data_IF_942642111386
#
_entry.id   IF_942642111386
#
_cell.length_a   1.000
_cell.length_b   1.000
_cell.length_c   1.000
_cell.angle_alpha   90.00
_cell.angle_beta   90.00
_cell.angle_gamma   90.00
#
_symmetry.space_group_name_H-M   'P 1'
#
loop_
_entity.id
_entity.type
_entity.pdbx_description
1 polymer ?
#
# COMPACT_ATOMS: atom_id res chain seq x y z
N UNK A 1 12.54 -13.69 13.61
CA UNK A 1 11.45 -14.40 12.83
C UNK A 1 11.19 -15.66 13.96
N UNK A 2 10.77 -15.62 15.37
CA UNK A 2 11.22 -17.05 16.37
C UNK A 2 10.32 -18.05 15.41
N UNK A 3 10.38 -19.02 15.03
CA UNK A 3 9.91 -19.80 14.66
C UNK A 3 9.44 -20.96 15.52
N UNK A 4 8.07 -21.38 15.28
CA UNK A 4 7.82 -22.48 16.61
C UNK A 4 8.06 -23.86 16.06
N UNK A 5 8.84 -24.18 16.22
CA UNK A 5 9.76 -25.40 16.18
C UNK A 5 8.90 -26.31 16.38
N UNK A 6 8.47 -26.95 15.23
CA UNK A 6 6.95 -28.11 15.35
C UNK A 6 6.97 -29.66 16.42
N UNK A 7 8.41 -29.77 16.44
CA UNK A 7 8.94 -30.67 17.05
C UNK A 7 9.66 -30.26 18.84
N UNK A 8 9.21 -29.19 19.36
CA UNK A 8 9.95 -29.37 20.46
C UNK A 8 8.79 -28.68 21.39
N UNK A 9 7.73 -28.44 21.32
CA UNK A 9 6.61 -28.32 21.90
C UNK A 9 6.00 -29.55 22.36
N UNK A 10 5.83 -29.25 24.00
CA UNK A 10 4.84 -30.31 24.38
C UNK A 10 3.34 -31.05 23.77
N UNK A 11 3.43 -32.18 23.48
CA UNK A 11 2.14 -32.13 22.41
C UNK A 11 0.80 -31.84 23.42
N UNK A 12 0.59 -31.64 24.60
CA UNK A 12 -0.74 -31.53 25.24
C UNK A 12 -0.82 -30.19 24.96
N UNK A 13 -0.11 -29.12 24.54
CA UNK A 13 -0.28 -28.13 24.27
C UNK A 13 -0.89 -27.65 22.73
N UNK A 14 -2.55 -27.38 22.55
CA UNK A 14 -2.31 -26.72 21.13
C UNK A 14 -1.74 -25.90 20.19
N UNK A 15 -1.68 -26.00 19.06
CA UNK A 15 -0.73 -25.23 18.33
C UNK A 15 -1.13 -23.93 18.03
N UNK A 16 -2.46 -23.36 18.68
CA UNK A 16 -3.17 -22.15 18.90
C UNK A 16 -2.46 -21.80 20.15
N UNK A 17 -1.89 -22.46 21.21
CA UNK A 17 -1.71 -22.03 22.22
C UNK A 17 -0.09 -21.00 22.19
N UNK A 18 0.58 -22.32 21.56
CA UNK A 18 1.72 -21.80 20.64
C UNK A 18 2.09 -20.90 19.93
N UNK A 19 1.24 -20.52 18.94
CA UNK A 19 1.19 -19.02 18.48
C UNK A 19 0.64 -18.57 18.93
N UNK A 20 0.16 -18.39 20.19
CA UNK A 20 -0.21 -17.22 20.74
C UNK A 20 1.09 -16.86 21.98
N UNK A 21 1.68 -17.44 22.08
CA UNK A 21 2.89 -17.43 23.35
C UNK A 21 4.00 -17.16 22.21
N UNK A 22 3.83 -17.45 21.31
CA UNK A 22 5.19 -16.76 20.10
C UNK A 22 4.59 -15.77 20.00
N UNK A 23 3.34 -15.22 19.51
CA UNK A 23 3.38 -13.77 19.14
C UNK A 23 3.72 -12.80 20.23
N UNK A 24 2.87 -13.31 21.79
CA UNK A 24 3.43 -12.53 23.07
C UNK A 24 4.83 -12.09 23.37
N UNK A 25 5.99 -13.09 22.90
CA UNK A 25 6.98 -13.01 23.07
C UNK A 25 7.59 -12.14 21.84
N UNK A 26 7.34 -12.70 20.57
CA UNK A 26 7.97 -11.72 19.64
C UNK A 26 8.07 -10.32 19.55
N UNK A 27 6.22 -9.63 20.19
CA UNK A 27 6.32 -8.76 20.56
C UNK A 27 6.89 -7.58 21.65
N UNK A 28 6.29 -8.33 23.07
CA UNK A 28 7.45 -8.19 23.89
C UNK A 28 8.78 -7.88 24.02
N UNK A 29 9.80 -8.37 23.09
CA UNK A 29 11.02 -8.37 22.48
C UNK A 29 11.29 -7.42 21.51
N UNK A 30 10.54 -7.07 20.57
CA UNK A 30 10.17 -6.06 19.24
C UNK A 30 9.76 -4.24 20.42
N UNK A 31 9.35 -4.51 21.29
CA UNK A 31 8.85 -3.44 22.14
C UNK A 31 9.98 -3.50 22.87
N UNK A 32 10.56 -4.13 23.51
CA UNK A 32 11.96 -4.06 24.44
C UNK A 32 13.06 -3.69 23.79
N UNK A 33 13.77 -3.68 22.06
CA UNK A 33 13.92 -2.73 21.65
C UNK A 33 13.76 -1.70 20.95
N UNK A 34 12.98 -0.75 21.58
CA UNK A 34 12.47 0.83 21.55
C UNK A 34 12.60 1.48 22.69
N UNK A 35 13.35 2.48 23.65
CA UNK A 35 13.27 3.05 24.55
C UNK A 35 13.63 2.08 25.77
N UNK A 36 15.11 2.83 26.49
CA UNK A 36 15.16 1.69 27.74
C UNK A 36 14.16 2.07 28.46
N UNK A 37 13.18 3.13 28.88
CA UNK A 37 12.06 2.78 29.59
C UNK A 37 11.03 2.22 29.36
N UNK A 38 10.71 1.87 28.28
CA UNK A 38 9.71 0.96 28.01
C UNK A 38 9.82 -0.46 28.30
N UNK A 39 11.46 -1.15 28.20
CA UNK A 39 11.74 -2.11 29.08
C UNK A 39 11.32 -2.59 30.48
N UNK A 40 11.23 -1.50 31.23
CA UNK A 40 10.32 -1.91 32.78
C UNK A 40 9.38 -1.58 32.72
N UNK A 41 8.42 -0.73 31.87
CA UNK A 41 7.21 -0.92 31.87
C UNK A 41 6.12 -2.40 31.81
N UNK A 42 6.34 -3.00 30.48
CA UNK A 42 6.08 -3.78 30.13
C UNK A 42 6.42 -5.53 30.92
N UNK A 43 7.61 -5.88 30.94
CA UNK A 43 7.96 -6.52 31.67
C UNK A 43 7.43 -6.78 33.46
N UNK A 44 7.58 -5.24 34.22
CA UNK A 44 7.15 -5.20 35.40
C UNK A 44 5.73 -5.11 35.36
N UNK A 45 5.08 -4.81 34.57
CA UNK A 45 3.36 -4.63 34.67
C UNK A 45 3.39 -5.63 34.41
N UNK A 46 3.34 -5.90 33.33
CA UNK A 46 2.51 -8.19 32.39
C UNK A 46 3.31 -8.61 34.00
N UNK A 47 4.49 -8.73 34.01
CA UNK A 47 4.72 -9.92 35.53
C UNK A 47 3.89 -9.56 36.47
N UNK A 48 3.90 -8.64 37.01
CA UNK A 48 3.37 -7.86 38.47
C UNK A 48 1.65 -9.05 38.62
N UNK A 49 1.35 -8.03 37.33
CA UNK A 49 -0.45 -8.26 37.10
C UNK A 49 -0.68 -10.41 37.10
N UNK A 50 0.68 -10.85 36.79
CA UNK A 50 0.07 -12.31 36.06
C UNK A 50 0.97 -12.68 37.26
N UNK A 51 1.59 -12.24 37.75
CA UNK A 51 2.49 -13.54 38.85
C UNK A 51 1.90 -14.14 39.53
N UNK A 52 0.79 -13.97 40.50
CA UNK A 52 0.30 -14.61 41.35
C UNK A 52 -0.67 -15.45 40.57
N UNK A 53 -0.87 -15.23 39.40
CA UNK A 53 -2.10 -16.59 38.13
C UNK A 53 -0.87 -17.40 37.67
N UNK A 54 0.61 -16.63 37.72
CA UNK A 54 1.75 -18.35 37.98
C UNK A 54 2.29 -18.61 39.02
N UNK A 55 2.04 -18.28 39.80
CA UNK A 55 2.13 -18.88 40.94
C UNK A 55 1.06 -19.79 41.17
N UNK A 56 -0.27 -19.85 41.09
CA UNK A 56 -1.21 -20.50 41.35
C UNK A 56 -0.95 -21.76 40.81
N UNK A 57 -0.49 -21.45 39.03
CA UNK A 57 -0.44 -22.78 38.40
C UNK A 57 0.77 -23.73 38.86
N UNK A 58 1.49 -23.24 39.00
CA UNK A 58 2.78 -23.80 39.85
C UNK A 58 2.05 -24.23 41.28
N UNK A 59 1.86 -24.08 42.13
CA UNK A 59 1.09 -24.61 42.96
C UNK A 59 0.10 -25.62 43.16
N UNK A 60 -0.64 -25.57 42.02
CA UNK A 60 -1.61 -26.90 41.45
C UNK A 60 -1.22 -28.15 41.20
N UNK A 61 -1.55 -29.28 41.90
CA UNK A 61 -0.82 -30.62 42.08
C UNK A 61 -1.28 -31.31 40.89
N UNK A 62 -1.80 -30.69 39.80
CA UNK A 62 -1.38 -31.17 38.34
C UNK A 62 -1.63 -30.49 37.20
N UNK A 63 -1.23 -30.33 35.73
CA UNK A 63 -1.21 -29.49 34.90
C UNK A 63 -2.81 -29.76 34.11
N UNK A 64 -3.70 -28.50 34.21
CA UNK A 64 -4.85 -28.29 33.37
C UNK A 64 -4.52 -27.71 32.81
N UNK A 65 -4.37 -27.97 31.24
CA UNK A 65 -4.68 -27.53 30.06
C UNK A 65 -5.58 -26.33 29.75
N UNK A 66 -6.84 -26.47 30.42
CA UNK A 66 -7.72 -25.36 30.36
C UNK A 66 -7.19 -24.27 30.79
N UNK A 67 -6.87 -24.41 32.17
CA UNK A 67 -6.59 -23.25 33.12
C UNK A 67 -5.07 -22.58 32.42
N UNK A 68 -4.05 -23.37 32.07
CA UNK A 68 -2.88 -22.85 31.03
C UNK A 68 -3.44 -21.70 30.12
N UNK A 69 -4.70 -22.40 28.91
CA UNK A 69 -4.94 -22.07 27.81
C UNK A 69 -5.58 -20.32 28.25
N UNK A 70 -6.76 -20.73 29.49
CA UNK A 70 -7.22 -19.52 29.65
C UNK A 70 -6.24 -18.45 30.46
N UNK A 71 -5.56 -18.99 30.63
CA UNK A 71 -4.27 -17.39 31.75
C UNK A 71 -3.28 -16.86 30.56
N UNK A 72 -2.92 -17.64 29.35
CA UNK A 72 -2.32 -17.28 27.80
C UNK A 72 -3.10 -16.71 27.22
N UNK A 73 -4.45 -16.82 27.01
CA UNK A 73 -5.72 -16.02 26.55
C UNK A 73 -5.62 -14.58 27.45
N UNK A 74 -5.51 -14.86 28.39
CA UNK A 74 -5.85 -13.24 29.10
C UNK A 74 -4.42 -11.96 29.19
N UNK A 75 -3.63 -12.71 29.20
CA UNK A 75 -1.82 -12.71 28.77
C UNK A 75 -1.94 -11.69 27.42
N UNK A 76 -2.61 -12.67 26.43
CA UNK A 76 -2.83 -12.10 25.02
C UNK A 76 -3.78 -11.20 25.02
N UNK A 77 -4.74 -11.18 25.79
CA UNK A 77 -5.71 -10.00 25.03
C UNK A 77 -4.98 -8.83 25.94
N UNK A 78 -4.45 -8.93 26.84
CA UNK A 78 -3.63 -7.97 27.77
C UNK A 78 -2.74 -6.72 27.20
N UNK A 79 -1.56 -8.00 26.40
CA UNK A 79 -0.85 -7.66 25.66
C UNK A 79 -1.12 -6.87 23.98
N UNK A 80 -2.43 -7.52 23.53
CA UNK A 80 -2.57 -6.50 22.25
C UNK A 80 -3.57 -5.10 23.14
N UNK A 81 -4.03 -5.32 24.02
CA UNK A 81 -4.86 -4.34 24.64
C UNK A 81 -3.81 -2.72 24.56
N UNK A 82 -2.79 -3.20 25.17
CA UNK A 82 -1.63 -2.16 25.89
C UNK A 82 -0.59 -1.91 24.08
N UNK A 83 -0.46 -3.08 23.60
CA UNK A 83 -0.03 -2.98 21.68
C UNK A 83 -0.55 -1.62 21.04
N UNK A 84 -2.11 -1.59 21.14
CA UNK A 84 -3.19 -1.01 20.53
C UNK A 84 -2.83 0.42 21.21
N UNK A 85 -3.17 0.68 22.67
CA UNK A 85 -3.13 1.84 23.02
C UNK A 85 -2.03 2.89 22.68
N UNK A 86 -1.18 2.04 22.78
CA UNK A 86 0.10 2.77 22.34
C UNK A 86 0.49 3.42 20.84
N UNK A 87 0.35 2.71 20.31
CA UNK A 87 0.45 3.00 18.60
C UNK A 87 -1.05 3.75 18.69
N UNK A 88 -2.10 3.95 18.70
CA UNK A 88 -2.83 5.34 19.00
C UNK A 88 -2.75 6.01 19.80
N UNK A 89 -1.74 6.18 20.48
CA UNK A 89 -1.59 7.25 21.17
C UNK A 89 -0.02 7.90 20.53
N UNK A 90 0.66 7.01 19.85
CA UNK A 90 1.66 7.68 18.80
C UNK A 90 1.11 7.69 16.83
N UNK A 91 0.25 7.42 16.71
CA UNK A 91 0.20 7.09 15.48
C UNK A 91 -1.70 7.52 15.66
N UNK A 92 -1.94 8.06 14.35
CA UNK A 92 -3.39 8.21 13.67
C UNK A 92 -3.25 7.40 12.90
N UNK A 93 -3.98 6.20 13.32
CA UNK A 93 -3.90 4.91 12.58
C UNK A 93 -5.25 5.38 11.44
N UNK A 94 -5.95 6.32 11.49
CA UNK A 94 -7.06 6.53 10.34
C UNK A 94 -6.70 7.21 9.32
N UNK A 95 -5.74 8.39 10.07
CA UNK A 95 -4.80 9.49 8.57
C UNK A 95 -3.93 8.31 7.91
N UNK A 96 -3.57 7.50 8.60
CA UNK A 96 -2.35 6.23 8.15
C UNK A 96 -3.13 5.23 6.89
N UNK A 97 -4.37 5.02 7.40
CA UNK A 97 -5.08 3.96 6.23
C UNK A 97 -5.92 4.56 5.13
N UNK A 98 -5.58 6.44 5.45
CA UNK A 98 -6.31 6.79 4.03
C UNK A 98 -5.07 7.30 3.32
N UNK A 99 -3.75 7.62 4.03
CA UNK A 99 -2.99 7.71 3.05
C UNK A 99 -2.21 6.88 2.35
N UNK A 100 -1.86 5.92 3.10
CA UNK A 100 -1.85 4.33 2.15
C UNK A 100 -2.83 4.11 1.29
N UNK A 101 -4.11 4.35 1.52
CA UNK A 101 -5.04 4.06 0.80
C UNK A 101 -4.91 5.16 -0.73
N UNK A 102 -4.75 6.16 -0.21
CA UNK A 102 -4.65 7.22 -1.30
C UNK A 102 -2.87 7.05 -2.00
N UNK A 103 -2.14 6.62 -1.31
CA UNK A 103 -1.20 6.20 -2.30
C UNK A 103 -1.42 4.67 -3.45
N UNK A 104 -1.18 3.67 -2.60
CA UNK A 104 -1.64 2.41 -3.19
C UNK A 104 -2.51 2.37 -4.27
N UNK A 105 -3.82 3.42 -4.26
CA UNK A 105 -4.89 2.81 -5.03
C UNK A 105 -5.24 4.05 -5.88
N UNK A 106 -3.92 5.01 -6.05
CA UNK A 106 -4.02 6.15 -7.20
C UNK A 106 -5.29 7.21 -6.60
N UNK A 107 -5.45 7.51 -5.52
CA UNK A 107 -6.12 8.03 -4.32
C UNK A 107 -5.63 9.73 -5.09
N UNK A 108 -4.14 10.29 -4.99
CA UNK A 108 -3.40 11.35 -5.19
C UNK A 108 -3.88 11.46 -6.78
N UNK A 109 -4.75 11.25 -7.40
CA UNK A 109 -5.22 11.39 -8.45
C UNK A 109 -3.90 12.27 -9.71
N UNK A 110 -4.59 13.74 -9.42
CA UNK A 110 -3.88 14.91 -9.96
C UNK A 110 -2.35 14.97 -9.95
N UNK A 111 -1.52 14.01 -9.02
CA UNK A 111 -0.16 13.36 -8.45
C UNK A 111 -0.30 12.94 -9.95
N UNK A 112 -0.85 11.56 -10.08
CA UNK A 112 -0.20 10.45 -10.92
C UNK A 112 -0.57 11.28 -12.60
N UNK A 113 -1.54 12.11 -12.63
CA UNK A 113 -2.01 12.44 -13.74
C UNK A 113 -0.72 13.73 -14.16
N UNK A 114 -0.11 14.80 -13.53
CA UNK A 114 0.91 15.21 -13.74
C UNK A 114 2.08 14.76 -13.91
N UNK A 115 2.75 13.73 -13.05
CA UNK A 115 3.33 12.53 -13.19
C UNK A 115 3.20 12.02 -14.86
N UNK A 116 1.81 11.51 -15.29
CA UNK A 116 2.04 10.56 -16.16
C UNK A 116 2.79 12.02 -17.72
N UNK A 117 2.04 13.08 -17.38
CA UNK A 117 2.23 14.14 -18.43
C UNK A 117 3.87 14.46 -18.33
N UNK A 118 4.54 15.33 -17.50
CA UNK A 118 5.90 15.21 -17.28
C UNK A 118 6.64 13.89 -18.00
N UNK A 119 5.96 12.39 -17.51
CA UNK A 119 6.90 11.59 -18.17
C UNK A 119 6.37 11.57 -19.95
N UNK A 120 5.56 11.28 -20.23
CA UNK A 120 5.31 11.75 -21.72
C UNK A 120 5.76 12.95 -22.28
N UNK A 121 6.14 14.18 -21.76
CA UNK A 121 6.45 15.17 -22.58
C UNK A 121 8.33 15.14 -22.63
N UNK A 122 8.45 14.54 -21.22
CA UNK A 122 10.29 14.05 -21.50
C UNK A 122 10.51 13.01 -22.49
N UNK A 123 9.66 11.71 -22.53
CA UNK A 123 10.41 10.76 -23.22
C UNK A 123 9.64 10.88 -24.70
N UNK A 124 8.34 12.21 -25.57
CA UNK A 124 8.74 12.53 -26.22
C UNK A 124 9.32 13.55 -26.83
N UNK A 125 10.42 14.00 -25.62
CA UNK A 125 11.38 15.54 -25.98
C UNK A 125 12.51 14.88 -26.66
N UNK A 126 12.66 15.43 -27.82
CA UNK A 126 13.92 15.15 -28.48
C UNK A 126 15.49 15.85 -27.63
N UNK A 127 15.47 15.57 -26.94
CA UNK A 127 16.71 16.42 -26.25
C UNK A 127 17.31 15.15 -25.70
N UNK A 128 17.88 14.84 -26.45
CA UNK A 128 19.89 14.26 -26.38
C UNK A 128 20.28 13.63 -25.04
N UNK A 129 20.12 12.46 -24.65
CA UNK A 129 21.00 12.08 -24.07
C UNK A 129 22.35 12.78 -22.85
N UNK A 130 22.67 12.46 -21.54
CA UNK A 130 23.58 11.69 -21.10
C UNK A 130 23.07 11.03 -19.61
N UNK A 131 21.91 11.17 -18.89
CA UNK A 131 21.82 10.58 -17.72
C UNK A 131 20.92 9.27 -17.89
N UNK A 132 21.13 8.26 -16.90
CA UNK A 132 20.63 7.16 -16.69
C UNK A 132 19.15 7.35 -16.49
N UNK A 133 18.21 6.94 -17.26
CA UNK A 133 16.63 6.34 -17.15
C UNK A 133 16.07 6.64 -15.52
N UNK A 134 16.96 5.57 -14.83
CA UNK A 134 16.71 5.74 -13.56
C UNK A 134 16.55 7.28 -12.69
N UNK A 135 18.34 8.15 -13.21
CA UNK A 135 18.19 9.77 -12.27
C UNK A 135 17.33 10.39 -12.67
N UNK A 136 16.82 10.56 -13.94
CA UNK A 136 15.79 10.89 -14.65
C UNK A 136 14.37 10.95 -14.12
N UNK A 137 14.01 9.60 -14.10
CA UNK A 137 12.88 9.23 -12.80
C UNK A 137 12.64 9.56 -11.60
N UNK A 138 13.82 9.88 -10.88
CA UNK A 138 13.71 10.34 -9.83
C UNK A 138 14.10 11.61 -10.00
N UNK A 139 14.25 12.92 -10.92
CA UNK A 139 14.08 14.37 -11.08
C UNK A 139 12.53 14.32 -11.70
N UNK A 140 11.58 13.73 -11.88
CA UNK A 140 10.35 14.02 -12.62
C UNK A 140 9.92 13.55 -11.28
N UNK A 141 9.83 12.14 -10.69
CA UNK A 141 9.24 12.41 -9.38
C UNK A 141 9.06 13.54 -8.17
N UNK A 142 10.72 13.93 -8.32
CA UNK A 142 10.86 15.11 -7.35
C UNK A 142 10.02 16.63 -8.30
N UNK A 143 9.89 16.43 -9.25
CA UNK A 143 9.77 17.83 -10.04
C UNK A 143 8.12 17.54 -9.78
N UNK A 144 7.54 16.27 -9.95
CA UNK A 144 5.68 16.49 -9.67
C UNK A 144 5.60 16.58 -7.70
N UNK A 145 6.56 16.17 -7.23
CA UNK A 145 6.24 16.37 -5.90
C UNK A 145 6.12 18.22 -5.43
N UNK A 146 6.95 18.33 -6.04
CA UNK A 146 7.61 20.17 -5.70
C UNK A 146 5.98 20.95 -6.64
N UNK A 147 6.11 20.22 -7.52
CA UNK A 147 4.20 21.09 -8.02
C UNK A 147 3.37 20.78 -7.52
N UNK A 148 3.12 19.95 -6.64
CA UNK A 148 1.51 19.56 -6.11
C UNK A 148 1.75 19.92 -4.86
N UNK A 149 2.38 19.68 -3.96
CA UNK A 149 2.81 19.35 -2.55
C UNK A 149 3.95 20.59 -2.05
N UNK A 150 3.04 21.40 -1.79
CA UNK A 150 4.17 22.91 -1.01
C UNK A 150 4.07 22.60 0.62
N UNK A 151 5.58 21.69 1.01
CA UNK A 151 5.94 21.95 1.93
C UNK A 151 5.33 20.67 2.81
N UNK A 152 5.10 19.78 2.70
CA UNK A 152 4.34 18.68 3.42
C UNK A 152 5.76 17.53 3.60
N UNK A 153 5.75 16.49 4.49
CA UNK A 153 6.72 15.43 5.13
C UNK A 153 6.21 14.58 3.40
N UNK A 154 5.59 14.54 2.44
CA UNK A 154 5.07 13.83 1.54
C UNK A 154 6.00 12.41 1.28
N UNK A 155 7.16 13.04 0.81
CA UNK A 155 8.68 12.13 0.44
C UNK A 155 8.86 11.59 1.97
N UNK A 156 8.60 11.67 3.22
CA UNK A 156 8.90 11.44 4.53
C UNK A 156 7.51 10.31 4.23
N UNK A 157 6.49 9.78 4.38
CA UNK A 157 5.14 9.12 3.73
C UNK A 157 5.68 7.89 3.29
N UNK A 158 5.70 8.31 1.85
CA UNK A 158 6.11 7.43 0.66
C UNK A 158 6.93 8.26 -0.57
N UNK A 159 7.49 6.83 -0.77
CA UNK A 159 8.86 7.27 -2.05
C UNK A 159 8.21 6.21 -3.45
N UNK A 160 8.42 6.40 -4.18
CA UNK A 160 8.37 5.86 -5.70
C UNK A 160 9.73 5.35 -6.06
N UNK A 161 9.86 4.00 -6.14
CA UNK A 161 10.93 3.60 -6.45
C UNK A 161 10.68 3.22 -7.53
N UNK A 162 12.15 3.23 -8.48
CA UNK A 162 11.67 3.41 -10.16
C UNK A 162 13.14 1.78 -10.20
N UNK A 163 12.89 0.37 -10.77
CA UNK A 163 13.60 -0.57 -10.38
C UNK A 163 13.72 -0.87 -12.01
N UNK A 164 15.04 -0.38 -12.77
CA UNK A 164 15.35 -1.20 -14.16
C UNK A 164 16.59 -2.47 -13.61
N UNK A 165 15.89 -3.47 -14.19
CA UNK A 165 16.74 -4.55 -14.36
C UNK A 165 18.06 -4.68 -15.10
N UNK A 166 17.45 -3.67 -16.45
CA UNK A 166 18.70 -4.03 -17.57
C UNK A 166 18.22 -2.20 -18.63
N UNK A 167 19.28 -1.80 -18.60
CA UNK A 167 19.40 -0.39 -18.97
C UNK A 167 18.71 -0.08 -20.72
N UNK A 168 18.19 -1.37 -21.47
CA UNK A 168 18.19 -1.74 -22.88
C UNK A 168 16.52 -1.60 -22.84
N UNK A 169 16.41 -0.74 -23.43
CA UNK A 169 15.07 0.38 -24.13
C UNK A 169 13.71 -0.03 -23.40
N UNK A 170 13.88 1.47 -22.36
CA UNK A 170 12.44 1.50 -21.54
C UNK A 170 11.43 1.90 -22.61
N UNK A 171 10.31 1.00 -22.63
CA UNK A 171 8.97 1.62 -23.60
C UNK A 171 8.03 2.05 -22.37
N UNK A 172 7.05 2.86 -22.86
CA UNK A 172 6.15 3.74 -21.59
C UNK A 172 5.39 2.88 -21.25
N UNK A 173 5.20 1.52 -22.11
CA UNK A 173 4.03 0.50 -22.37
C UNK A 173 4.33 -0.62 -20.58
N UNK A 174 5.81 -0.62 -20.32
CA UNK A 174 6.31 -1.32 -19.31
C UNK A 174 6.90 -0.46 -17.85
N UNK A 175 6.50 0.92 -18.11
CA UNK A 175 6.22 1.66 -16.89
C UNK A 175 5.99 1.32 -15.79
N UNK A 176 4.34 0.09 -15.75
CA UNK A 176 3.84 0.20 -14.49
C UNK A 176 5.24 -1.05 -13.84
N UNK A 177 5.68 -1.99 -15.17
CA UNK A 177 6.69 -3.18 -14.56
C UNK A 177 8.00 -2.53 -13.43
N UNK A 178 7.90 -1.52 -13.93
CA UNK A 178 9.30 -0.52 -12.69
C UNK A 178 9.19 0.28 -12.18
N UNK A 179 7.52 0.63 -11.75
CA UNK A 179 7.36 1.53 -10.76
C UNK A 179 7.09 0.59 -9.22
N UNK A 180 7.58 0.87 -7.96
CA UNK A 180 7.07 0.30 -6.81
C UNK A 180 7.01 1.31 -5.97
N UNK A 181 5.96 1.29 -5.05
CA UNK A 181 5.88 2.73 -3.99
C UNK A 181 5.86 1.67 -2.75
N UNK A 182 6.95 2.36 -1.89
CA UNK A 182 7.40 2.00 -0.65
C UNK A 182 7.01 3.16 0.58
N UNK A 183 5.81 3.00 0.71
CA UNK A 183 5.22 3.91 1.53
C UNK A 183 6.21 3.45 2.81
N UNK A 184 6.34 4.50 3.81
CA UNK A 184 7.35 4.27 4.85
C UNK A 184 6.11 4.13 6.43
N UNK A 185 6.70 2.73 6.34
CA UNK A 185 5.84 2.43 7.86
C UNK A 185 6.91 2.99 8.87
N UNK A 186 5.96 3.63 10.04
CA UNK A 186 6.18 4.04 10.90
C UNK A 186 6.80 2.62 11.62
N UNK A 187 7.79 2.40 12.63
CA UNK A 187 8.49 1.00 12.84
C UNK A 187 7.40 0.07 13.82
N UNK A 188 6.55 1.28 14.51
CA UNK A 188 5.22 0.99 15.28
C UNK A 188 4.09 0.22 14.81
N UNK A 189 4.06 0.68 13.78
CA UNK A 189 3.00 -0.56 12.71
C UNK A 189 3.76 -1.36 11.65
N UNK A 190 5.07 -1.88 12.19
CA UNK A 190 5.61 -2.48 11.17
C UNK A 190 5.18 -4.11 11.94
N UNK A 191 4.54 -4.30 12.90
CA UNK A 191 4.13 -5.65 13.49
C UNK A 191 2.77 -6.19 12.31
N UNK A 192 2.20 -5.14 11.98
CA UNK A 192 1.04 -5.30 11.27
C UNK A 192 1.34 -5.34 9.54
N UNK A 193 2.20 -5.00 9.39
CA UNK A 193 2.59 -4.38 7.62
C UNK A 193 3.78 -5.71 7.77
N UNK A 194 3.22 -6.87 7.61
CA UNK A 194 4.29 -7.77 6.73
C UNK A 194 4.64 -7.78 5.13
N UNK A 195 5.82 -7.38 4.91
CA UNK A 195 6.57 -7.80 3.27
C UNK A 195 5.71 -8.29 2.21
N UNK A 196 4.66 -8.97 2.65
CA UNK A 196 3.88 -9.67 1.87
C UNK A 196 2.60 -8.77 1.14
N UNK A 197 2.35 -7.83 2.55
CA UNK A 197 0.99 -7.24 2.16
C UNK A 197 1.53 -5.74 1.71
N UNK A 198 2.98 -5.24 1.56
CA UNK A 198 3.46 -4.26 0.73
C UNK A 198 3.94 -4.92 -0.49
N UNK A 199 3.83 -6.67 -1.09
CA UNK A 199 4.19 -6.78 -2.24
C UNK A 199 2.66 -6.48 -2.23
N UNK A 200 1.66 -7.08 -2.05
CA UNK A 200 0.21 -7.54 -2.35
C UNK A 200 -0.23 -5.93 -3.04
N UNK A 201 -0.08 -4.74 -2.13
CA UNK A 201 -0.34 -3.55 -2.57
C UNK A 201 0.65 -2.84 -3.61
N UNK A 202 1.76 -3.18 -4.12
CA UNK A 202 2.46 -2.66 -5.35
C UNK A 202 1.39 -3.64 -6.47
N UNK A 203 1.62 -5.07 -6.55
CA UNK A 203 0.74 -5.32 -7.66
C UNK A 203 -0.46 -5.09 -7.98
N UNK A 204 -1.21 -4.74 -6.84
CA UNK A 204 -2.60 -3.84 -7.84
C UNK A 204 -2.33 -2.72 -7.96
N UNK A 205 -0.99 -1.85 -7.22
CA UNK A 205 -0.86 -0.72 -7.62
C UNK A 205 -0.55 -0.39 -8.85
N UNK A 206 0.47 -1.32 -9.49
CA UNK A 206 0.39 -1.88 -10.89
C UNK A 206 -0.21 -1.94 -11.71
N UNK A 207 -1.24 -2.68 -11.08
CA UNK A 207 -2.80 -3.29 -12.36
C UNK A 207 -2.96 -1.69 -12.17
N UNK A 208 -3.51 -1.12 -11.49
CA UNK A 208 -4.15 0.30 -11.49
C UNK A 208 -3.74 1.15 -12.18
N UNK A 209 -2.20 1.46 -11.70
CA UNK A 209 -1.16 2.14 -12.80
C UNK A 209 -1.00 1.72 -14.19
N UNK A 210 -1.68 0.50 -15.08
CA UNK A 210 -1.74 -0.03 -16.41
C UNK A 210 -2.74 0.87 -16.95
N UNK A 211 -3.73 0.74 -15.87
CA UNK A 211 -5.24 0.80 -16.79
C UNK A 211 -4.83 2.65 -16.76
N UNK A 212 -4.44 3.66 -15.57
CA UNK A 212 -4.17 4.52 -15.97
C UNK A 212 -3.76 5.10 -17.39
N UNK A 213 -2.13 4.37 -17.30
CA UNK A 213 -1.38 5.16 -18.33
C UNK A 213 -1.69 4.84 -19.59
N UNK A 214 -2.62 3.57 -19.48
CA UNK A 214 -3.50 3.19 -21.32
C UNK A 214 -4.50 4.04 -21.59
N UNK A 215 -5.40 4.73 -20.57
CA UNK A 215 -6.63 5.16 -20.38
C UNK A 215 -5.68 6.77 -20.88
N UNK A 216 -4.72 7.41 -20.09
CA UNK A 216 -3.62 8.37 -20.57
C UNK A 216 -3.23 8.09 -22.13
N UNK A 217 -2.52 7.45 -22.54
CA UNK A 217 -2.08 7.13 -23.78
C UNK A 217 -3.34 7.37 -25.12
N UNK A 218 -4.26 6.74 -24.72
CA UNK A 218 -5.55 6.72 -25.23
C UNK A 218 -6.39 8.35 -25.62
N UNK A 219 -5.83 9.51 -24.39
CA UNK A 219 -6.52 10.45 -24.49
C UNK A 219 -5.38 11.21 -25.12
N UNK A 220 -3.98 10.83 -25.08
CA UNK A 220 -2.74 11.75 -25.89
C UNK A 220 -2.86 11.53 -27.60
N UNK A 221 -3.44 9.89 -27.70
CA UNK A 221 -4.02 10.05 -29.43
C UNK A 221 -5.31 10.73 -29.88
N UNK A 222 -5.96 10.70 -29.05
CA UNK A 222 -7.41 11.39 -29.01
C UNK A 222 -7.26 13.00 -29.32
N UNK A 223 -6.37 13.38 -28.57
CA UNK A 223 -6.10 15.20 -28.85
C UNK A 223 -4.77 14.87 -29.99
N UNK A 224 -4.01 14.58 -30.44
CA UNK A 224 -3.58 14.73 -31.46
C UNK A 224 -4.21 14.63 -32.52
N UNK A 225 -5.47 13.20 -32.67
CA UNK A 225 -6.58 13.10 -33.90
C UNK A 225 -7.19 14.53 -34.21
N UNK A 226 -7.77 15.09 -32.98
CA UNK A 226 -8.28 16.16 -32.57
C UNK A 226 -7.49 17.53 -33.38
N UNK A 227 -6.28 17.75 -33.31
CA UNK A 227 -5.58 18.76 -33.57
C UNK A 227 -5.33 18.34 -35.14
N UNK A 228 -5.14 17.21 -35.68
CA UNK A 228 -4.71 17.07 -36.89
C UNK A 228 -5.96 17.52 -37.71
N UNK A 229 -6.83 17.56 -37.55
CA UNK A 229 -8.19 18.60 -38.61
C UNK A 229 -7.83 19.14 -39.44
N UNK A 230 -6.90 19.91 -39.18
CA UNK A 230 -7.03 21.39 -39.96
C UNK A 230 -5.48 20.91 -40.97
N UNK A 231 -5.51 19.72 -41.38
CA UNK A 231 -3.83 19.73 -42.32
C UNK A 231 -4.96 19.45 -43.74
N UNK A 232 -4.78 20.23 -44.40
CA UNK A 232 -5.17 19.92 -45.72
C UNK A 232 -4.48 18.96 -46.52
N UNK A 233 -5.04 17.65 -46.85
CA UNK A 233 -4.42 16.90 -48.02
C UNK A 233 -4.75 17.61 -49.42
N UNK A 234 -3.80 17.24 -50.54
CA UNK A 234 -3.73 18.06 -51.77
C UNK A 234 -4.60 16.89 -52.90
N UNK A 235 -5.00 15.87 -52.49
CA UNK A 235 -6.07 15.08 -53.45
C UNK A 235 -6.76 14.54 -52.35
N UNK A 236 -8.07 15.03 -53.00
CA UNK A 236 -10.12 14.85 -52.38
C UNK A 236 -10.04 13.40 -51.49
N UNK A 237 -9.82 12.85 -52.86
CA UNK A 237 -10.38 11.60 -52.39
C UNK A 237 -9.46 10.94 -50.78
N UNK A 238 -8.15 10.65 -51.46
CA UNK A 238 -7.14 10.39 -50.30
C UNK A 238 -7.50 11.07 -48.60
N UNK A 239 -8.15 12.76 -48.93
CA UNK A 239 -8.59 13.36 -48.10
C UNK A 239 -10.09 13.03 -47.18
N UNK A 240 -11.17 11.82 -48.11
CA UNK A 240 -11.82 11.62 -47.91
C UNK A 240 -12.09 10.20 -47.33
N UNK A 241 -11.05 9.10 -47.45
CA UNK A 241 -10.32 8.33 -46.83
C UNK A 241 -10.04 8.25 -45.60
N UNK A 242 -9.21 9.54 -45.63
CA UNK A 242 -8.77 9.67 -44.30
C UNK A 242 -9.86 10.14 -43.03
N UNK A 243 -10.02 10.94 -43.59
CA UNK A 243 -11.41 11.67 -42.60
C UNK A 243 -12.18 10.53 -42.42
N UNK A 244 -12.84 9.08 -43.19
CA UNK A 244 -13.24 8.44 -42.62
C UNK A 244 -12.73 7.70 -41.75
N UNK A 245 -11.41 6.86 -42.11
CA UNK A 245 -10.65 6.46 -41.04
C UNK A 245 -10.64 6.94 -39.48
N UNK A 246 -10.05 8.85 -40.07
CA UNK A 246 -10.03 8.98 -38.64
C UNK A 246 -11.28 9.41 -37.89
N UNK A 247 -12.39 9.41 -38.47
CA UNK A 247 -13.77 9.28 -37.96
C UNK A 247 -14.27 8.11 -36.97
N UNK A 248 -13.79 6.72 -37.59
CA UNK A 248 -13.87 5.61 -37.08
C UNK A 248 -13.05 5.02 -35.77
N UNK A 249 -11.55 5.60 -35.74
CA UNK A 249 -10.65 5.95 -35.08
C UNK A 249 -10.79 6.32 -33.91
N UNK A 250 -11.37 8.03 -34.38
CA UNK A 250 -12.02 8.19 -33.39
C UNK A 250 -13.32 7.94 -32.26
N UNK A 251 -14.13 7.48 -32.98
CA UNK A 251 -15.37 6.87 -32.16
C UNK A 251 -14.84 5.33 -31.80
N UNK A 252 -13.90 4.61 -31.72
CA UNK A 252 -13.63 3.72 -31.62
C UNK A 252 -12.57 4.41 -29.91
N UNK A 253 -11.55 5.24 -29.93
CA UNK A 253 -11.45 5.96 -29.25
C UNK A 253 -12.25 6.49 -27.64
N UNK A 254 -13.16 6.91 -27.96
CA UNK A 254 -14.53 7.38 -27.29
C UNK A 254 -15.02 6.50 -26.93
N UNK A 255 -15.67 5.54 -27.75
CA UNK A 255 -15.92 4.26 -26.49
C UNK A 255 -15.17 3.54 -26.05
N UNK A 256 -13.74 3.92 -25.48
CA UNK A 256 -12.87 2.75 -24.72
C UNK A 256 -13.05 3.70 -23.99
N UNK A 257 -13.02 5.03 -24.31
CA UNK A 257 -12.64 5.86 -22.99
C UNK A 257 -13.84 6.03 -22.27
N UNK A 258 -14.49 6.23 -22.45
CA UNK A 258 -16.34 5.66 -22.00
C UNK A 258 -16.21 4.58 -21.39
N UNK A 259 -15.72 3.27 -21.37
CA UNK A 259 -15.79 2.11 -21.37
C UNK A 259 -14.58 2.21 -20.39
N UNK A 260 -14.10 2.36 -20.22
CA UNK A 260 -12.64 3.23 -19.15
C UNK A 260 -13.29 3.53 -17.84
N UNK A 261 -14.14 4.66 -18.21
CA UNK A 261 -14.91 5.53 -17.43
C UNK A 261 -15.41 5.09 -16.06
N UNK A 262 -16.69 4.42 -16.77
CA UNK A 262 -17.80 3.45 -16.44
C UNK A 262 -16.94 2.90 -15.47
N UNK A 263 -16.01 1.55 -16.05
CA UNK A 263 -15.06 0.69 -15.34
C UNK A 263 -14.81 0.46 -14.06
N UNK A 264 -13.48 1.41 -14.54
CA UNK A 264 -12.24 2.34 -13.31
C UNK A 264 -12.88 2.65 -12.50
N UNK A 265 -13.84 4.39 -12.64
CA UNK A 265 -14.19 4.95 -11.76
C UNK A 265 -15.64 4.53 -11.07
N UNK A 266 -16.51 3.28 -12.03
CA UNK A 266 -17.72 3.24 -11.11
C UNK A 266 -17.34 1.72 -10.35
N UNK A 267 -17.08 0.64 -11.45
CA UNK A 267 -16.99 -0.26 -10.74
C UNK A 267 -15.70 -0.90 -10.04
N UNK A 268 -14.83 -0.14 -10.24
CA UNK A 268 -13.53 -0.62 -9.35
C UNK A 268 -12.91 0.16 -8.06
N UNK A 269 -13.61 1.40 -8.28
CA UNK A 269 -13.45 2.44 -7.29
C UNK A 269 -14.74 2.57 -6.58
N UNK A 270 -15.99 2.65 -6.33
CA UNK A 270 -17.20 2.31 -6.34
C UNK A 270 -17.45 1.45 -5.45
N UNK A 271 -17.49 0.68 -6.43
CA UNK A 271 -17.92 -1.19 -5.90
C UNK A 271 -17.20 -2.03 -5.25
N UNK A 272 -15.76 -2.08 -5.74
CA UNK A 272 -14.52 -2.74 -5.01
C UNK A 272 -13.66 -1.99 -3.73
N UNK A 273 -13.55 -0.91 -4.40
CA UNK A 273 -12.43 -0.14 -3.24
C UNK A 273 -13.20 0.54 -2.22
N UNK A 274 -13.58 1.46 -2.31
CA UNK A 274 -14.93 1.88 -1.42
C UNK A 274 -16.02 0.82 -0.16
N UNK A 275 -16.43 0.19 -0.81
CA UNK A 275 -16.93 -0.71 0.36
C UNK A 275 -16.08 -1.06 1.36
N UNK A 276 -15.02 -2.45 0.45
CA UNK A 276 -14.11 -2.77 1.14
C UNK A 276 -13.57 -2.08 1.94
N UNK A 277 -12.92 -0.58 1.98
CA UNK A 277 -12.71 0.07 2.86
C UNK A 277 -13.19 0.37 3.96
N UNK A 278 -14.37 0.93 3.60
CA UNK A 278 -15.49 1.36 4.58
C UNK A 278 -15.83 0.08 5.36
N UNK A 279 -15.58 -1.14 5.19
CA UNK A 279 -15.53 -2.56 5.73
C UNK A 279 -14.50 -2.91 6.35
N UNK A 280 -13.35 -2.14 6.09
CA UNK A 280 -12.01 -2.40 7.10
C UNK A 280 -12.31 -1.33 7.94
N UNK A 281 -12.73 0.04 7.66
CA UNK A 281 -12.32 0.96 8.95
C UNK A 281 -13.61 0.72 9.37
N UNK A 282 -14.75 0.27 9.47
CA UNK A 282 -16.15 -0.39 10.60
C UNK A 282 -15.38 -1.18 11.48
N UNK A 283 -14.60 -2.65 10.94
CA UNK A 283 -13.82 -3.50 11.29
C UNK A 283 -12.66 -2.98 12.58
N UNK A 284 -12.05 -1.42 12.40
CA UNK A 284 -11.29 -1.16 12.98
C UNK A 284 -11.98 -0.74 13.90
N UNK A 285 -13.71 0.15 14.00
CA UNK A 285 -13.59 1.32 15.01
C UNK A 285 -14.10 -0.35 16.06
N UNK A 286 -15.44 -1.21 15.11
CA UNK A 286 -16.22 -1.81 15.78
C UNK A 286 -15.43 -3.06 16.78
N UNK A 287 -14.03 -3.31 16.64
CA UNK A 287 -13.43 -4.31 17.17
C UNK A 287 -12.05 -3.52 18.10
N UNK A 288 -11.59 -2.41 18.15
CA UNK A 288 -10.89 -1.48 18.82
C UNK A 288 -11.46 -0.69 19.62
N UNK A 289 -12.54 0.26 19.19
CA UNK A 289 -13.76 0.91 20.69
C UNK A 289 -14.17 -0.54 22.48
N UNK A 290 -14.47 -1.36 21.83
CA UNK A 290 -14.34 -2.03 22.79
C UNK A 290 -13.16 -2.02 23.69
N UNK A 291 -12.09 -1.60 23.42
CA UNK A 291 -11.18 -2.07 24.41
C UNK A 291 -11.38 -0.51 25.36
N UNK A 292 -11.42 0.90 24.78
CA UNK A 292 -11.73 2.33 25.84
C UNK A 292 -13.04 2.27 27.22
N UNK A 293 -13.33 0.75 27.19
CA UNK A 293 -14.10 0.46 28.64
C UNK A 293 -12.94 -0.17 29.64
#
# INVERSE_FOLDING_TARGET
VLYVKENIGPSFIMEECKSKILFIFENVEKFSKKKYEEKKFYQEEIFNCFQDRFKVLNESNGFSPEQFNTLINEIYNYVIKTIWSRISMEIDIKTYFMNLKQSYFLGYDEFFNAFLHNLYDFLFSDKLIIDSIQTRMHKIISQTYNQLFDQSNFEELFSIEFLLKTETEFNLIDLPIHLNIKYNIPPELDVFFSKDIHSCCNEIFKHILSVKLNRFLLNKCWTILMDGKDKKFGNPELYNLSCQLLHKIRNFIDNFLCYFDVIFLCDFKIDVIEPQFLSFQSFLNCNFDVVSF
#
